data_IF_312763279883
#
_entry.id   IF_312763279883
#
_cell.length_a   1.000
_cell.length_b   1.000
_cell.length_c   1.000
_cell.angle_alpha   90.00
_cell.angle_beta   90.00
_cell.angle_gamma   90.00
#
_symmetry.space_group_name_H-M   'P 1'
#
loop_
_entity.id
_entity.type
_entity.pdbx_description
1 polymer ?
#
# COMPACT_ATOMS: atom_id res chain seq x y z
N UNK A 1 -2.60 22.68 1.64
CA UNK A 1 -3.70 23.02 2.95
C UNK A 1 -3.71 21.58 3.22
N UNK A 2 -4.20 21.61 4.73
CA UNK A 2 -4.43 20.86 6.10
C UNK A 2 -5.52 20.44 6.64
N UNK A 3 -5.93 19.46 6.11
CA UNK A 3 -7.84 18.82 7.33
C UNK A 3 -7.19 17.98 8.29
N UNK A 4 -7.35 17.81 9.52
CA UNK A 4 -7.21 17.24 10.37
C UNK A 4 -8.64 16.60 11.22
N UNK A 5 -9.15 15.90 11.32
CA UNK A 5 -10.50 15.47 12.42
C UNK A 5 -10.04 14.47 13.41
N UNK A 6 -10.18 14.67 14.74
CA UNK A 6 -9.58 13.08 15.95
C UNK A 6 -11.11 13.58 16.11
N UNK A 7 -12.03 12.31 16.62
CA UNK A 7 -12.87 11.88 17.05
C UNK A 7 -12.52 10.39 17.94
N UNK A 8 -12.79 11.19 19.73
CA UNK A 8 -12.63 9.51 20.36
C UNK A 8 -11.13 10.14 21.72
N UNK A 9 -10.53 8.92 21.50
CA UNK A 9 -9.34 9.12 22.72
C UNK A 9 -8.01 8.72 22.21
N UNK A 10 -7.15 9.54 22.71
CA UNK A 10 -5.94 9.47 22.27
C UNK A 10 -5.37 8.87 21.40
N UNK A 11 -5.75 9.18 20.04
CA UNK A 11 -5.75 9.33 18.37
C UNK A 11 -4.43 10.48 18.71
N UNK A 12 -3.22 10.38 18.14
CA UNK A 12 -2.28 11.20 17.36
C UNK A 12 -2.30 10.82 16.01
N UNK A 13 -1.79 12.69 15.78
CA UNK A 13 -1.40 12.96 14.39
C UNK A 13 -0.16 13.73 14.45
N UNK A 14 0.96 13.31 13.41
CA UNK A 14 2.21 14.35 12.85
C UNK A 14 1.95 14.25 11.56
N UNK A 15 1.77 15.53 11.25
CA UNK A 15 1.56 16.09 9.43
C UNK A 15 2.91 17.09 9.45
N UNK A 16 3.15 16.97 8.56
CA UNK A 16 4.63 17.87 8.04
C UNK A 16 4.44 17.79 6.30
N UNK A 17 3.93 18.94 5.89
CA UNK A 17 4.39 19.25 4.76
C UNK A 17 5.09 20.54 4.05
N UNK A 18 5.82 20.22 3.45
CA UNK A 18 7.07 20.97 2.58
C UNK A 18 6.76 21.28 1.59
N UNK A 19 6.97 22.80 0.85
CA UNK A 19 6.69 22.84 -0.53
C UNK A 19 5.36 23.45 -1.05
N UNK A 20 4.63 23.16 -2.37
CA UNK A 20 4.20 24.14 -2.41
C UNK A 20 2.53 23.44 -3.16
N UNK A 21 1.69 23.63 -2.78
CA UNK A 21 0.01 23.06 -2.87
C UNK A 21 -0.06 21.49 -2.73
N UNK A 22 0.42 21.04 -1.56
CA UNK A 22 0.50 19.79 -0.92
C UNK A 22 -0.91 19.94 -0.34
N UNK A 23 -1.34 18.72 0.02
CA UNK A 23 -3.29 18.40 0.37
C UNK A 23 -2.80 17.37 1.48
N UNK A 24 -3.09 17.50 2.42
CA UNK A 24 -3.37 16.40 3.63
C UNK A 24 -4.77 17.00 4.21
N UNK A 25 -5.42 15.35 4.20
CA UNK A 25 -6.89 14.91 5.13
C UNK A 25 -6.53 14.03 5.49
N UNK A 26 -6.67 13.78 7.09
CA UNK A 26 -6.89 12.89 8.14
C UNK A 26 -7.89 12.83 8.73
N UNK A 27 -8.43 11.83 8.66
CA UNK A 27 -9.56 11.36 9.78
C UNK A 27 -9.51 10.19 11.12
N UNK A 28 -9.88 10.99 11.95
CA UNK A 28 -9.02 9.31 12.81
C UNK A 28 -10.41 9.08 14.05
N UNK A 29 -11.03 8.39 14.06
CA UNK A 29 -12.55 8.36 14.79
C UNK A 29 -12.27 6.59 15.79
N UNK A 30 -12.15 7.20 16.58
CA UNK A 30 -11.76 5.99 17.91
C UNK A 30 -10.67 6.13 18.47
N UNK A 31 -9.79 5.38 18.75
CA UNK A 31 -8.99 5.34 20.80
C UNK A 31 -7.86 4.63 19.37
N UNK A 32 -6.61 5.36 20.30
CA UNK A 32 -5.29 4.74 20.20
C UNK A 32 -4.77 4.71 18.62
N UNK A 33 -5.71 5.58 17.69
CA UNK A 33 -5.25 5.28 16.16
C UNK A 33 -3.66 6.65 16.07
N UNK A 34 -2.86 5.97 15.29
CA UNK A 34 -1.46 6.63 15.24
C UNK A 34 -0.96 6.66 13.47
N UNK A 35 -0.96 8.23 13.33
CA UNK A 35 -0.89 8.66 11.78
C UNK A 35 0.67 9.41 11.92
N UNK A 36 1.58 9.23 11.11
CA UNK A 36 2.50 9.75 10.89
C UNK A 36 2.20 9.93 9.39
N UNK A 37 2.46 11.26 8.78
CA UNK A 37 2.37 11.88 7.52
C UNK A 37 3.75 12.92 7.02
N UNK A 38 4.00 12.31 6.20
CA UNK A 38 5.31 13.76 5.48
C UNK A 38 5.04 13.61 4.04
N UNK A 39 4.91 15.03 3.34
CA UNK A 39 5.11 15.21 2.05
C UNK A 39 5.84 16.27 1.63
N UNK A 40 6.67 16.20 1.42
CA UNK A 40 8.11 16.85 0.71
C UNK A 40 8.15 17.27 -0.75
N UNK A 41 7.79 18.73 -1.70
CA UNK A 41 7.94 18.86 -3.13
C UNK A 41 6.70 19.32 -3.08
N UNK A 42 5.95 18.99 -4.22
CA UNK A 42 4.83 19.71 -5.17
C UNK A 42 3.55 19.01 -5.33
N UNK A 43 2.34 19.50 -4.84
CA UNK A 43 1.09 18.97 -5.64
C UNK A 43 0.89 17.39 -5.13
N UNK A 44 1.59 17.07 -3.98
CA UNK A 44 1.34 15.69 -3.67
C UNK A 44 0.16 15.69 -2.28
N UNK A 45 -0.46 14.27 -2.58
CA UNK A 45 -1.88 14.25 -1.80
C UNK A 45 -2.12 13.16 -1.01
N UNK A 46 -2.07 13.38 0.58
CA UNK A 46 -2.25 12.11 1.43
C UNK A 46 -3.85 12.65 1.89
N UNK A 47 -4.82 10.84 1.77
CA UNK A 47 -5.68 10.56 2.68
C UNK A 47 -5.87 9.86 3.45
N UNK A 48 -6.24 10.06 4.03
CA UNK A 48 -5.88 9.04 5.45
C UNK A 48 -7.41 9.27 6.27
N UNK A 49 -7.99 7.58 6.63
CA UNK A 49 -8.99 7.76 7.17
C UNK A 49 -8.94 6.19 8.55
N UNK A 50 -8.61 6.61 9.54
CA UNK A 50 -8.95 5.17 10.62
C UNK A 50 -9.96 5.56 11.71
N UNK A 51 -10.66 4.56 11.26
CA UNK A 51 -11.57 3.73 12.42
C UNK A 51 -11.47 2.84 12.91
N UNK A 52 -11.83 2.71 14.26
CA UNK A 52 -11.24 1.90 15.52
C UNK A 52 -10.17 1.99 16.08
N UNK A 53 -9.53 0.95 16.15
CA UNK A 53 -8.83 0.65 17.76
C UNK A 53 -6.83 0.84 17.64
N UNK A 54 -5.98 1.35 17.80
CA UNK A 54 -4.43 1.06 17.56
C UNK A 54 -4.15 1.02 16.55
N UNK A 55 -5.17 1.61 15.20
CA UNK A 55 -4.51 1.50 13.89
C UNK A 55 -3.38 2.69 13.31
N UNK A 56 -2.20 1.94 12.48
CA UNK A 56 -1.54 2.75 12.40
C UNK A 56 -0.99 3.12 11.48
N UNK A 57 -0.93 3.97 10.73
CA UNK A 57 -0.60 4.72 9.33
C UNK A 57 0.76 5.35 9.10
N UNK A 58 1.73 5.42 8.36
CA UNK A 58 2.90 5.96 7.79
C UNK A 58 3.15 6.07 6.44
N UNK A 59 2.66 7.74 6.10
CA UNK A 59 2.96 7.93 4.60
C UNK A 59 3.72 8.95 4.43
N UNK A 60 4.97 8.67 3.35
CA UNK A 60 6.00 9.55 3.02
C UNK A 60 6.25 9.61 1.44
N UNK A 61 6.39 11.03 1.22
CA UNK A 61 6.47 11.20 0.00
C UNK A 61 7.30 12.26 -0.14
N UNK A 62 7.87 12.32 -1.49
CA UNK A 62 9.20 12.79 -1.49
C UNK A 62 9.15 13.37 -3.33
N UNK A 63 9.33 14.63 -3.73
CA UNK A 63 8.75 14.98 -5.29
C UNK A 63 7.42 15.26 -5.64
N UNK A 64 6.71 15.21 -6.96
CA UNK A 64 5.78 15.60 -7.19
C UNK A 64 4.52 15.09 -7.62
N UNK A 65 3.58 15.25 -7.17
CA UNK A 65 1.86 14.89 -7.49
C UNK A 65 1.98 13.41 -7.59
N UNK A 66 2.62 13.10 -6.38
CA UNK A 66 2.06 11.74 -5.55
C UNK A 66 1.11 11.50 -4.83
N UNK A 67 0.29 10.36 -4.97
CA UNK A 67 -0.74 10.57 -4.18
C UNK A 67 -0.80 9.27 -3.00
N UNK A 68 -1.17 9.31 -2.14
CA UNK A 68 -1.51 7.81 -1.12
C UNK A 68 -2.97 7.96 -0.23
N UNK A 69 -3.27 7.07 -0.68
CA UNK A 69 -4.61 6.97 0.11
C UNK A 69 -4.34 6.04 1.18
N UNK A 70 -5.18 6.24 2.72
CA UNK A 70 -4.92 4.66 3.13
C UNK A 70 -6.60 4.70 3.94
N UNK A 71 -7.46 3.60 4.38
CA UNK A 71 -8.36 3.40 4.67
C UNK A 71 -8.40 2.13 5.76
N UNK A 72 -7.92 2.33 6.79
CA UNK A 72 -8.46 1.17 7.98
C UNK A 72 -9.02 1.04 8.68
N UNK A 73 -10.50 -0.01 8.88
CA UNK A 73 -11.42 -0.29 9.82
C UNK A 73 -10.94 -1.02 10.46
N UNK A 74 -10.76 -1.33 11.64
CA UNK A 74 -11.27 -2.16 12.83
C UNK A 74 -9.78 -1.92 13.74
N UNK A 75 -9.11 -3.03 14.05
CA UNK A 75 -8.23 -2.78 15.47
C UNK A 75 -7.15 -3.29 15.23
N UNK A 76 -5.82 -2.61 15.31
CA UNK A 76 -4.20 -2.96 14.94
C UNK A 76 -3.79 -3.04 13.51
N UNK A 77 -4.35 -2.42 12.53
CA UNK A 77 -4.04 -2.47 11.05
C UNK A 77 -2.85 -1.50 11.12
N UNK A 78 -1.82 -1.99 10.26
CA UNK A 78 -0.92 -1.22 9.98
C UNK A 78 -0.40 -0.84 8.56
N UNK A 79 -0.46 0.34 8.12
CA UNK A 79 -0.06 0.77 6.45
C UNK A 79 1.19 1.52 6.48
N UNK A 80 2.36 1.27 5.50
CA UNK A 80 3.54 2.12 5.25
C UNK A 80 3.30 2.27 3.84
N UNK A 81 3.14 3.64 3.54
CA UNK A 81 3.44 4.27 2.13
C UNK A 81 4.60 5.21 1.98
N UNK A 82 5.29 4.84 0.86
CA UNK A 82 6.85 5.62 0.61
C UNK A 82 6.71 6.01 -0.73
N UNK A 83 6.76 7.01 -1.06
CA UNK A 83 6.60 7.44 -2.72
C UNK A 83 7.74 8.11 -2.74
N UNK A 84 9.22 8.34 -3.78
CA UNK A 84 10.00 8.85 -4.70
C UNK A 84 9.54 9.22 -5.99
N UNK A 85 9.53 10.06 -6.40
CA UNK A 85 9.59 10.64 -7.25
C UNK A 85 8.69 11.14 -7.79
N UNK A 86 7.70 10.85 -8.99
CA UNK A 86 6.73 11.57 -9.46
C UNK A 86 5.54 11.14 -9.74
N UNK A 87 4.53 11.40 -9.73
CA UNK A 87 3.14 10.99 -9.68
C UNK A 87 2.63 9.07 -9.63
N UNK A 88 3.40 9.06 -8.67
CA UNK A 88 3.42 7.46 -7.47
C UNK A 88 2.16 7.34 -7.28
N UNK A 89 1.39 6.33 -7.14
CA UNK A 89 0.13 6.43 -6.48
C UNK A 89 0.13 5.03 -5.71
N UNK A 90 -0.27 5.55 -4.46
CA UNK A 90 -0.65 4.13 -3.48
C UNK A 90 -1.81 4.34 -2.57
N UNK A 91 -2.32 3.06 -3.00
CA UNK A 91 -3.75 2.86 -1.96
C UNK A 91 -3.44 1.92 -1.27
N UNK A 92 -3.77 1.83 0.03
CA UNK A 92 -4.05 0.71 1.11
C UNK A 92 -5.42 0.75 1.74
N UNK A 93 -6.46 -0.61 1.34
CA UNK A 93 -7.33 -0.68 2.32
C UNK A 93 -7.32 -1.79 3.31
N UNK A 94 -7.65 -1.44 4.71
CA UNK A 94 -7.92 -2.57 5.56
C UNK A 94 -8.14 -2.87 6.70
N UNK A 95 -9.85 -3.74 6.02
CA UNK A 95 -10.79 -4.08 6.99
C UNK A 95 -10.47 -5.29 8.14
N UNK A 96 -10.41 -5.27 8.95
CA UNK A 96 -10.40 -6.36 10.32
C UNK A 96 -9.56 -5.89 11.19
N UNK A 97 -8.88 -6.96 11.61
CA UNK A 97 -6.97 -6.70 12.84
C UNK A 97 -6.41 -7.27 12.56
N UNK A 98 -4.78 -6.80 12.60
CA UNK A 98 -3.87 -7.13 12.98
C UNK A 98 -3.47 -7.32 10.92
N UNK A 99 -3.70 -6.37 10.38
CA UNK A 99 -3.36 -6.89 8.78
C UNK A 99 -1.79 -5.42 8.27
N UNK A 100 -1.07 -6.37 7.95
CA UNK A 100 0.40 -5.14 7.76
C UNK A 100 0.02 -5.00 6.06
N UNK A 101 0.24 -3.89 5.83
CA UNK A 101 0.46 -3.45 3.83
C UNK A 101 1.90 -2.57 4.10
N UNK A 102 2.54 -2.93 2.91
CA UNK A 102 3.55 -2.11 3.09
C UNK A 102 3.82 -1.82 1.76
N UNK A 103 3.81 -0.36 1.12
CA UNK A 103 3.94 0.04 -0.56
C UNK A 103 5.24 1.02 -0.39
N UNK A 104 6.54 0.45 -1.15
CA UNK A 104 7.48 1.66 -1.60
C UNK A 104 7.37 1.70 -3.31
N UNK A 105 7.40 3.20 -3.40
CA UNK A 105 7.60 2.90 -4.53
C UNK A 105 8.41 4.20 -5.05
N UNK A 106 9.65 3.68 -5.72
CA UNK A 106 10.61 4.93 -6.64
C UNK A 106 10.65 5.09 -7.75
N UNK A 107 10.57 6.49 -8.33
CA UNK A 107 10.67 6.50 -9.57
C UNK A 107 9.28 7.64 -10.24
N UNK A 108 8.80 6.89 -11.28
CA UNK A 108 7.61 7.54 -11.97
C UNK A 108 6.34 7.20 -12.10
N UNK A 109 5.11 7.55 -12.23
CA UNK A 109 3.75 6.88 -12.51
C UNK A 109 3.84 4.89 -12.26
N UNK A 110 4.69 5.13 -11.04
CA UNK A 110 4.12 3.34 -10.58
C UNK A 110 2.56 3.40 -9.47
N UNK A 111 2.10 2.80 -9.53
CA UNK A 111 0.94 2.05 -8.80
C UNK A 111 0.74 1.25 -8.07
N UNK A 112 0.59 1.49 -6.73
CA UNK A 112 0.28 0.01 -5.89
C UNK A 112 -1.19 -0.13 -4.85
N UNK A 113 -1.46 -0.80 -5.45
CA UNK A 113 -2.84 -1.62 -4.60
C UNK A 113 -2.80 -2.41 -3.74
N UNK A 114 -3.47 -2.17 -2.97
CA UNK A 114 -3.51 -3.51 -1.54
C UNK A 114 -5.18 -3.16 -0.58
N UNK A 115 -5.85 -4.64 -0.68
CA UNK A 115 -6.92 -4.99 0.07
C UNK A 115 -7.05 -5.97 0.66
N UNK A 116 -7.02 -5.90 2.05
CA UNK A 116 -6.94 -6.38 3.21
C UNK A 116 -8.40 -6.88 3.72
N UNK A 117 -9.29 -7.94 3.54
CA UNK A 117 -10.09 -8.26 4.22
C UNK A 117 -10.36 -9.58 5.65
N UNK A 118 -9.92 -9.37 6.81
CA UNK A 118 -9.74 -10.16 8.19
C UNK A 118 -9.17 -10.05 8.66
N UNK A 119 -8.07 -11.24 8.98
CA UNK A 119 -6.73 -10.99 9.98
C UNK A 119 -5.50 -11.16 9.94
N UNK A 120 -4.41 -10.85 10.13
CA UNK A 120 -3.45 -11.01 9.99
C UNK A 120 -2.57 -11.15 8.73
N UNK A 121 -3.68 -10.46 7.84
CA UNK A 121 -3.09 -9.96 6.55
C UNK A 121 -1.91 -9.56 6.29
N UNK A 122 -0.48 -9.94 5.22
CA UNK A 122 0.59 -8.94 5.00
C UNK A 122 0.89 -8.88 3.61
N UNK A 123 0.66 -7.75 2.98
CA UNK A 123 0.96 -7.50 1.63
C UNK A 123 2.14 -6.05 1.86
N UNK A 124 3.06 -6.60 0.75
CA UNK A 124 4.64 -5.93 0.75
C UNK A 124 4.79 -5.92 -1.15
N UNK A 125 4.69 -4.64 -0.88
CA UNK A 125 4.42 -4.03 -2.74
C UNK A 125 5.83 -2.99 -2.64
N UNK A 126 6.83 -3.51 -3.41
CA UNK A 126 8.15 -2.76 -3.99
C UNK A 126 8.32 -2.96 -5.77
N UNK A 127 8.19 -0.83 -5.84
CA UNK A 127 8.65 -0.97 -7.26
C UNK A 127 9.66 0.12 -7.71
N UNK A 128 10.44 0.04 -8.39
CA UNK A 128 11.85 0.43 -8.68
C UNK A 128 11.67 0.56 -10.21
N UNK A 129 11.23 1.84 -10.80
CA UNK A 129 11.27 2.22 -12.39
C UNK A 129 10.14 2.81 -12.48
N UNK A 130 9.84 3.10 -13.24
CA UNK A 130 8.57 3.43 -14.23
C UNK A 130 7.26 2.50 -14.77
N UNK A 131 6.35 3.66 -13.80
CA UNK A 131 4.75 3.25 -14.89
C UNK A 131 4.63 1.50 -13.98
N UNK A 132 4.84 0.51 -13.24
CA UNK A 132 4.63 -1.01 -13.24
C UNK A 132 3.25 -0.30 -12.03
N UNK A 133 2.67 -1.39 -11.48
CA UNK A 133 1.75 -1.78 -11.73
C UNK A 133 1.91 -2.79 -10.62
N UNK A 134 1.32 -2.67 -9.57
CA UNK A 134 1.24 -3.97 -8.36
C UNK A 134 -0.31 -3.90 -7.74
N UNK A 135 -0.97 -5.19 -7.78
CA UNK A 135 -2.17 -5.32 -6.70
C UNK A 135 -2.40 -6.44 -6.27
N UNK A 136 -2.57 -6.41 -4.82
CA UNK A 136 -2.72 -6.97 -3.79
C UNK A 136 -4.15 -7.10 -3.11
N UNK A 137 -4.84 -8.54 -3.08
CA UNK A 137 -6.32 -8.92 -2.92
C UNK A 137 -6.00 -9.97 -1.76
N UNK A 138 -6.38 -9.61 -0.86
CA UNK A 138 -6.20 -10.84 0.21
C UNK A 138 -7.84 -10.63 1.30
N UNK A 139 -8.43 -12.15 1.17
CA UNK A 139 -9.84 -12.12 1.56
C UNK A 139 -9.71 -13.73 2.50
N UNK A 140 -9.39 -13.51 3.55
CA UNK A 140 -9.69 -14.32 4.60
C UNK A 140 -8.55 -14.11 5.99
N UNK A 141 -7.69 -15.30 6.41
CA UNK A 141 -6.70 -15.04 7.61
C UNK A 141 -5.64 -15.38 7.10
N UNK A 142 -4.30 -14.79 7.54
CA UNK A 142 -2.51 -14.96 7.43
C UNK A 142 -2.39 -15.74 6.14
N UNK A 143 -3.03 -14.48 4.57
CA UNK A 143 -2.81 -14.40 3.76
C UNK A 143 -1.46 -14.00 3.88
N UNK A 144 -0.38 -14.21 2.97
CA UNK A 144 0.90 -13.19 2.77
C UNK A 144 1.23 -13.15 1.19
N UNK A 145 1.82 -11.71 0.80
CA UNK A 145 1.47 -11.83 -0.55
C UNK A 145 2.86 -10.33 -0.64
N UNK A 146 4.12 -10.88 -1.74
CA UNK A 146 5.24 -9.91 -1.97
C UNK A 146 5.34 -10.20 -3.44
N UNK A 147 5.28 -8.70 -4.08
CA UNK A 147 5.37 -8.18 -5.29
C UNK A 147 6.76 -7.16 -5.46
N UNK A 148 7.73 -7.52 -5.87
CA UNK A 148 8.63 -6.88 -6.02
C UNK A 148 8.84 -6.76 -7.59
N UNK A 149 8.90 -5.25 -8.57
CA UNK A 149 8.66 -4.97 -10.01
C UNK A 149 10.28 -3.97 -9.91
N UNK A 150 11.34 -4.55 -10.65
CA UNK A 150 12.43 -3.52 -11.09
C UNK A 150 12.19 -3.34 -12.85
N UNK A 151 12.41 -2.05 -13.24
CA UNK A 151 12.32 -1.80 -14.69
C UNK A 151 10.90 -1.41 -14.46
N UNK A 152 10.62 -1.29 -15.89
CA UNK A 152 9.54 -0.46 -16.20
C UNK A 152 8.34 -0.98 -17.13
N UNK A 153 6.92 -0.41 -16.19
CA UNK A 153 5.44 -1.44 -17.07
C UNK A 153 5.84 -2.50 -16.65
N UNK A 154 5.91 -3.51 -15.77
CA UNK A 154 5.69 -4.63 -15.22
C UNK A 154 4.34 -4.26 -14.64
N UNK A 155 3.41 -5.09 -14.49
CA UNK A 155 2.22 -5.68 -13.85
C UNK A 155 2.10 -7.19 -12.81
N UNK A 156 1.80 -7.07 -12.15
CA UNK A 156 1.89 -7.94 -10.86
C UNK A 156 0.39 -8.04 -9.75
N UNK A 157 -0.06 -9.19 -10.52
CA UNK A 157 -1.78 -9.07 -9.66
C UNK A 157 -1.41 -10.53 -8.88
N UNK A 158 -2.15 -9.78 -7.63
CA UNK A 158 -2.22 -11.66 -6.49
C UNK A 158 -3.34 -11.30 -6.15
N UNK A 159 -4.67 -12.84 -5.98
CA UNK A 159 -5.88 -12.71 -5.56
C UNK A 159 -5.46 -13.92 -4.30
N UNK A 160 -5.78 -13.78 -2.77
CA UNK A 160 -5.99 -14.67 -2.10
C UNK A 160 -6.83 -14.96 -1.42
N UNK A 161 -7.78 -15.74 -1.45
CA UNK A 161 -9.34 -16.28 -0.74
C UNK A 161 -8.65 -17.51 0.26
N UNK A 162 -9.17 -17.35 1.17
CA UNK A 162 -9.01 -18.02 2.45
C UNK A 162 -8.00 -17.94 3.40
N UNK A 163 -7.05 -19.04 3.71
CA UNK A 163 -6.41 -18.87 4.89
C UNK A 163 -4.79 -19.20 4.32
N UNK A 164 -4.09 -19.01 5.25
CA UNK A 164 -2.18 -19.40 5.16
C UNK A 164 -1.90 -19.29 3.66
N UNK A 165 -2.44 -18.43 2.92
CA UNK A 165 -2.11 -18.83 1.60
C UNK A 165 -0.20 -17.78 1.60
N UNK A 166 0.63 -17.94 0.52
CA UNK A 166 1.27 -17.26 0.25
C UNK A 166 1.29 -17.43 -1.28
N UNK A 167 1.68 -15.88 -1.41
CA UNK A 167 2.50 -15.74 -2.96
C UNK A 167 3.81 -14.84 -2.94
N UNK A 168 4.61 -14.95 -4.27
CA UNK A 168 5.49 -14.26 -4.40
C UNK A 168 5.70 -13.98 -6.03
N UNK A 169 5.60 -12.53 -6.25
CA UNK A 169 5.65 -12.10 -7.29
C UNK A 169 7.05 -11.56 -7.43
N UNK A 170 8.44 -11.40 -8.55
CA UNK A 170 9.41 -11.20 -9.07
C UNK A 170 9.30 -10.98 -10.40
N UNK A 171 9.38 -9.77 -10.80
CA UNK A 171 9.44 -8.95 -12.30
C UNK A 171 10.54 -8.17 -12.49
N UNK A 172 12.21 -8.78 -12.88
CA UNK A 172 12.93 -7.79 -13.24
C UNK A 172 13.25 -7.54 -15.22
N UNK A 173 13.22 -6.64 -15.78
CA UNK A 173 13.00 -6.13 -16.73
C UNK A 173 11.40 -5.11 -17.18
N UNK A 174 11.69 -5.63 -18.28
CA UNK A 174 10.40 -4.53 -18.81
C UNK A 174 9.18 -4.93 -19.50
N UNK A 175 7.77 -5.13 -18.80
CA UNK A 175 6.69 -5.24 -19.41
C UNK A 175 6.37 -6.85 -19.40
N UNK A 176 6.88 -7.57 -18.27
CA UNK A 176 6.17 -8.70 -17.57
C UNK A 176 4.89 -8.53 -16.89
N UNK A 177 4.31 -9.08 -17.13
CA UNK A 177 3.03 -9.36 -16.04
C UNK A 177 2.56 -10.92 -15.54
N UNK A 178 1.97 -10.82 -13.71
CA UNK A 178 2.45 -12.15 -13.50
C UNK A 178 0.57 -12.02 -13.02
N UNK A 179 0.20 -13.07 -12.61
CA UNK A 179 -0.88 -13.55 -12.68
C UNK A 179 -1.15 -14.10 -11.58
N UNK A 180 -1.47 -14.51 -10.27
CA UNK A 180 -1.47 -15.60 -9.38
C UNK A 180 -3.02 -14.99 -8.81
N UNK A 181 -3.45 -16.05 -8.99
CA UNK A 181 -4.89 -16.30 -7.91
C UNK A 181 -4.88 -17.53 -7.11
N UNK A 182 -4.96 -17.65 -5.89
CA UNK A 182 -5.07 -19.00 -4.68
C UNK A 182 -6.65 -19.06 -4.21
N UNK A 183 -6.96 -20.28 -4.49
CA UNK A 183 -8.62 -19.89 -3.69
C UNK A 183 -8.51 -20.91 -2.58
N UNK A 184 -8.59 -21.53 -1.45
CA UNK A 184 -8.40 -22.37 -0.19
C UNK A 184 -7.33 -22.18 0.57
N UNK A 185 -6.60 -23.06 0.95
CA UNK A 185 -6.25 -22.70 2.25
C UNK A 185 -4.37 -23.42 1.85
N UNK A 186 -3.20 -22.54 2.61
CA UNK A 186 -2.40 -23.53 2.31
C UNK A 186 -1.81 -23.64 0.97
N UNK A 187 -2.01 -22.87 0.19
CA UNK A 187 -1.51 -22.42 -1.34
C UNK A 187 -0.27 -21.65 -1.54
N UNK A 188 0.81 -22.42 -2.01
CA UNK A 188 2.08 -21.55 -2.28
C UNK A 188 2.12 -21.06 -3.93
N UNK A 189 2.37 -20.38 -4.08
CA UNK A 189 2.72 -19.81 -5.79
C UNK A 189 3.47 -18.38 -5.69
N UNK A 190 4.82 -19.26 -6.48
CA UNK A 190 6.28 -18.39 -6.52
C UNK A 190 6.01 -17.98 -8.01
N UNK A 191 6.72 -16.90 -8.55
CA UNK A 191 7.17 -16.39 -10.17
C UNK A 191 7.92 -15.43 -10.40
N UNK A 192 8.87 -15.69 -11.45
CA UNK A 192 10.27 -15.10 -10.93
C UNK A 192 10.38 -14.70 -12.25
N UNK A 193 10.45 -13.69 -13.23
CA UNK A 193 10.22 -13.19 -14.78
C UNK A 193 11.83 -12.14 -14.61
N UNK A 194 12.42 -13.00 -15.49
CA UNK A 194 13.66 -11.82 -15.81
C UNK A 194 13.84 -11.31 -17.07
N UNK A 195 13.71 -10.23 -17.70
CA UNK A 195 13.77 -9.95 -18.86
C UNK A 195 12.56 -9.19 -19.41
N UNK A 196 12.38 -9.34 -20.81
CA UNK A 196 10.71 -8.49 -21.05
C UNK A 196 9.77 -9.06 -21.43
N UNK A 197 8.61 -8.51 -21.57
CA UNK A 197 7.21 -9.01 -22.30
C UNK A 197 7.12 -10.68 -21.83
N UNK A 198 7.62 -11.08 -20.74
CA UNK A 198 6.91 -12.25 -20.10
C UNK A 198 5.67 -12.57 -19.50
N UNK A 199 5.00 -13.21 -19.23
CA UNK A 199 3.29 -13.13 -18.95
C UNK A 199 3.67 -14.99 -17.95
N UNK A 200 3.52 -14.67 -17.03
CA UNK A 200 2.42 -15.91 -16.31
C UNK A 200 1.17 -16.24 -15.43
#
# INVERSE_FOLDING_TARGET
EAYVNQTGFVNMNFLTQDGNRNIATIDQVGAGNMNFALSDGNRNVIDVDQNGILNMNQVEQHGNRNEASTLQIGMANSTSQMQIGNRNVASSTQLGMLNVASQNQQGNRNEASTLQVGALNDSDQEQIGNRNEASSIQLGDNNDVIQEQWGNRNEAYALQVGSDNFIWQTQDGNRNEANHVQLGNDNVAESWQVGNRNST
#
